data_IF_369194457358
#
_entry.id   IF_369194457358
#
_cell.length_a   1.000
_cell.length_b   1.000
_cell.length_c   1.000
_cell.angle_alpha   90.00
_cell.angle_beta   90.00
_cell.angle_gamma   90.00
#
_symmetry.space_group_name_H-M   'P 1'
#
loop_
_entity.id
_entity.type
_entity.pdbx_description
1 polymer ?
#
# COMPACT_ATOMS: atom_id res chain seq x y z
N UNK A 1 1.38 -10.31 4.19
CA UNK A 1 2.61 -10.32 5.04
C UNK A 1 3.30 -9.54 5.33
N UNK A 2 3.40 -8.47 5.03
CA UNK A 2 4.71 -6.96 4.79
C UNK A 2 4.61 -6.35 5.93
N UNK A 3 3.41 -6.07 6.36
CA UNK A 3 2.85 -5.27 7.33
C UNK A 3 2.35 -6.06 8.48
N UNK A 4 3.59 -6.14 9.62
CA UNK A 4 3.71 -6.73 10.42
C UNK A 4 4.18 -5.88 11.84
N UNK A 5 3.61 -6.07 12.94
CA UNK A 5 4.31 -5.46 14.31
C UNK A 5 5.56 -5.32 14.17
N UNK A 6 6.75 -4.76 14.84
CA UNK A 6 8.48 -4.91 14.72
C UNK A 6 8.96 -5.23 13.63
N UNK A 7 8.57 -4.65 12.61
CA UNK A 7 8.75 -4.18 11.27
C UNK A 7 9.02 -3.04 10.98
N UNK A 8 10.24 -2.84 10.13
CA UNK A 8 10.30 -0.80 9.47
C UNK A 8 8.77 -0.86 8.60
N UNK A 9 8.32 0.51 8.35
CA UNK A 9 7.97 0.94 7.06
C UNK A 9 8.81 0.62 5.71
N UNK A 10 9.58 0.70 6.18
CA UNK A 10 10.93 0.64 4.82
C UNK A 10 11.13 -0.50 4.11
N UNK A 11 10.78 -1.46 5.28
CA UNK A 11 10.93 -3.13 5.00
C UNK A 11 9.62 -3.53 3.99
N UNK A 12 8.89 -2.84 4.73
CA UNK A 12 7.05 -3.54 4.29
C UNK A 12 7.29 -3.14 2.40
N UNK A 13 7.98 -1.77 2.27
CA UNK A 13 7.87 -0.70 0.89
C UNK A 13 8.99 -2.08 0.33
N UNK A 14 9.88 -2.30 0.65
CA UNK A 14 10.87 -3.13 0.28
C UNK A 14 10.01 -4.50 -0.36
N UNK A 15 9.26 -4.59 0.51
CA UNK A 15 8.66 -6.38 0.09
C UNK A 15 7.76 -6.02 -1.19
N UNK A 16 7.27 -4.75 -1.57
CA UNK A 16 6.69 -4.39 -2.65
C UNK A 16 7.27 -3.97 -3.46
N UNK A 17 8.35 -3.22 -3.36
CA UNK A 17 9.05 -3.61 -4.15
C UNK A 17 9.68 -4.66 -5.53
N UNK A 18 9.96 -5.68 -4.88
CA UNK A 18 10.11 -6.80 -4.64
C UNK A 18 9.42 -7.70 -5.54
N UNK A 19 8.49 -7.61 -5.22
CA UNK A 19 7.14 -7.84 -6.11
C UNK A 19 6.92 -7.40 -7.21
N UNK A 20 6.99 -6.02 -7.14
CA UNK A 20 6.96 -5.49 -8.46
C UNK A 20 7.86 -5.63 -9.58
N UNK A 21 8.97 -5.99 -8.66
CA UNK A 21 10.73 -6.33 -9.63
C UNK A 21 9.84 -7.96 -10.39
N UNK A 22 9.78 -8.77 -9.59
CA UNK A 22 9.34 -10.12 -10.04
C UNK A 22 8.88 -10.63 -10.94
N UNK A 23 7.41 -9.60 -10.49
CA UNK A 23 6.22 -9.59 -11.94
C UNK A 23 7.02 -8.20 -12.99
N UNK A 24 8.60 -7.71 -13.19
CA UNK A 24 8.64 -7.04 -14.34
C UNK A 24 8.12 -5.92 -14.50
N UNK A 25 7.51 -5.16 -13.72
CA UNK A 25 6.62 -3.63 -13.31
C UNK A 25 7.01 -2.56 -12.31
N UNK A 26 8.33 -2.97 -11.84
CA UNK A 26 9.08 -1.67 -10.72
C UNK A 26 9.47 -0.81 -11.45
N UNK A 27 9.81 0.09 -12.73
CA UNK A 27 9.51 0.89 -12.81
C UNK A 27 8.36 1.98 -13.46
N UNK A 28 7.02 1.06 -13.02
CA UNK A 28 5.98 1.78 -13.08
C UNK A 28 5.30 2.38 -12.21
N UNK A 29 5.90 1.89 -10.72
CA UNK A 29 5.62 2.47 -9.92
C UNK A 29 6.25 4.24 -9.40
N UNK A 30 5.22 4.81 -9.08
CA UNK A 30 5.82 6.87 -9.19
C UNK A 30 5.43 6.92 -7.77
N UNK A 31 4.99 6.58 -6.48
CA UNK A 31 4.89 6.94 -5.57
C UNK A 31 5.05 5.55 -4.55
N UNK A 32 5.36 6.25 -3.12
CA UNK A 32 4.98 4.95 -2.24
C UNK A 32 3.92 3.79 -1.56
N UNK A 33 4.40 3.05 -0.94
CA UNK A 33 3.15 2.40 -0.84
C UNK A 33 1.97 2.38 -0.26
N UNK A 34 1.93 3.24 0.81
CA UNK A 34 0.60 3.91 1.76
C UNK A 34 1.75 4.87 2.85
N UNK A 35 0.25 5.27 3.81
CA UNK A 35 0.45 6.42 4.39
C UNK A 35 -0.41 5.90 6.02
N UNK A 36 -0.32 6.52 6.41
CA UNK A 36 -1.04 6.71 7.46
C UNK A 36 -2.27 7.38 7.69
N UNK A 37 -3.31 7.16 7.63
CA UNK A 37 -4.78 8.30 8.05
C UNK A 37 -5.06 8.53 9.46
N UNK A 38 -6.12 9.61 9.64
CA UNK A 38 -6.52 10.01 11.11
C UNK A 38 -7.64 11.41 10.68
N UNK A 39 -6.62 12.27 11.33
CA UNK A 39 -7.32 13.46 11.15
C UNK A 39 -7.12 14.13 9.81
N UNK A 40 -6.23 14.07 9.10
CA UNK A 40 -5.64 14.04 7.84
C UNK A 40 -6.02 12.82 6.49
N UNK A 41 -6.51 13.13 5.61
CA UNK A 41 -6.41 12.03 4.33
C UNK A 41 -4.81 11.48 4.57
N UNK A 42 -3.91 11.82 4.63
CA UNK A 42 -2.36 11.74 3.81
C UNK A 42 -2.15 12.42 5.80
N UNK A 43 -1.20 11.21 6.35
CA UNK A 43 -0.66 11.60 7.59
C UNK A 43 0.35 10.64 7.95
N UNK A 44 1.88 10.69 8.66
CA UNK A 44 2.54 10.15 8.89
C UNK A 44 2.12 8.83 10.25
N UNK A 45 2.74 7.66 9.68
CA UNK A 45 4.32 7.18 8.67
C UNK A 45 3.24 6.83 7.55
N UNK A 46 4.28 6.94 6.76
CA UNK A 46 4.83 6.26 5.11
C UNK A 46 5.41 5.16 4.89
N UNK A 47 4.65 4.39 4.01
CA UNK A 47 5.03 3.14 3.69
C UNK A 47 6.15 3.57 2.80
N UNK A 48 7.12 3.55 2.96
CA UNK A 48 8.20 4.27 2.32
C UNK A 48 9.43 3.96 2.29
N UNK A 49 10.43 4.10 1.24
CA UNK A 49 12.00 3.42 1.59
C UNK A 49 12.47 4.23 2.57
N UNK A 50 12.46 5.40 3.11
CA UNK A 50 13.04 6.33 3.77
C UNK A 50 12.69 6.26 5.38
N UNK A 51 11.50 5.31 5.67
CA UNK A 51 10.62 5.42 6.73
C UNK A 51 11.81 4.13 7.48
N UNK A 52 13.23 4.05 7.33
CA UNK A 52 13.74 3.46 7.79
C UNK A 52 13.84 3.21 9.70
N UNK A 53 13.56 3.97 10.36
CA UNK A 53 13.63 3.84 11.90
C UNK A 53 12.24 3.90 12.43
N UNK A 54 11.46 4.00 11.16
CA UNK A 54 10.09 3.84 12.01
C UNK A 54 9.01 2.41 11.96
N UNK A 55 9.17 2.38 12.90
CA UNK A 55 8.27 0.81 13.28
C UNK A 55 6.90 0.60 13.16
N UNK A 56 6.36 -0.36 12.33
CA UNK A 56 4.96 -1.02 12.85
C UNK A 56 4.55 -1.60 14.13
N UNK A 57 3.64 -0.59 14.61
CA UNK A 57 2.91 -1.37 15.81
C UNK A 57 1.53 -1.74 15.77
N UNK A 58 1.06 -2.22 16.41
CA UNK A 58 -0.20 -2.92 16.76
C UNK A 58 -1.27 -1.76 16.85
N UNK A 59 -2.46 -1.51 16.16
CA UNK A 59 -3.11 -0.87 15.98
C UNK A 59 -3.23 -0.01 15.26
N UNK A 60 -2.28 0.17 14.66
CA UNK A 60 -1.81 1.45 13.54
C UNK A 60 -2.77 1.42 12.31
N UNK A 61 -3.67 2.66 12.08
CA UNK A 61 -4.78 2.41 10.67
C UNK A 61 -3.82 3.05 9.65
N UNK A 62 -3.98 2.29 8.42
CA UNK A 62 -2.76 2.99 7.43
C UNK A 62 -3.96 3.20 6.31
N UNK A 63 -3.63 3.62 5.24
CA UNK A 63 -4.29 3.48 3.83
C UNK A 63 -2.63 2.47 2.68
N UNK A 64 -3.23 1.36 2.18
CA UNK A 64 -2.72 0.70 1.49
C UNK A 64 -2.89 1.08 0.28
N UNK A 65 -1.56 1.55 -0.81
CA UNK A 65 -2.40 1.89 -1.99
C UNK A 65 -1.16 1.71 -3.07
N UNK A 66 -0.55 0.54 -3.51
CA UNK A 66 0.15 0.17 -4.64
C UNK A 66 -0.30 0.93 -5.65
N UNK A 67 0.52 1.42 -6.52
CA UNK A 67 -0.09 1.69 -7.80
C UNK A 67 0.89 1.30 -9.08
N UNK A 68 0.89 1.40 -10.13
CA UNK A 68 1.43 1.01 -11.18
C UNK A 68 1.16 2.17 -12.42
N UNK A 69 1.60 2.48 -12.78
CA UNK A 69 1.16 3.64 -13.71
C UNK A 69 2.05 3.61 -15.42
N UNK A 70 1.07 3.62 -16.24
CA UNK A 70 2.04 3.37 -17.63
C UNK A 70 1.57 4.44 -18.50
N UNK A 71 2.62 5.31 -18.70
CA UNK A 71 2.42 6.80 -19.75
C UNK A 71 1.62 6.49 -20.75
N UNK A 72 1.08 7.63 -20.85
CA UNK A 72 -0.32 7.90 -22.15
C UNK A 72 -1.05 6.19 -22.37
N UNK A 73 -1.62 5.73 -20.77
CA UNK A 73 -2.16 4.43 -21.29
C UNK A 73 -3.56 4.66 -20.20
N UNK A 74 -2.57 4.16 -19.03
CA UNK A 74 -3.50 4.29 -17.39
C UNK A 74 -2.96 4.52 -16.24
N UNK A 75 -3.65 4.57 -15.20
CA UNK A 75 -3.07 4.08 -14.17
C UNK A 75 -4.06 3.08 -13.54
N UNK A 76 -3.20 2.43 -12.25
CA UNK A 76 -4.12 1.24 -11.92
C UNK A 76 -2.98 1.13 -10.55
N UNK A 77 -4.34 1.26 -9.73
CA UNK A 77 -4.59 1.40 -8.29
C UNK A 77 -5.31 0.49 -7.08
N UNK A 78 -5.38 0.05 -6.69
CA UNK A 78 -6.32 -0.93 -5.51
C UNK A 78 -5.53 0.33 -4.38
N UNK A 79 -6.39 1.20 -3.41
CA UNK A 79 -6.34 1.83 -2.05
C UNK A 79 -7.39 0.59 -0.93
N UNK A 80 -6.86 0.59 -0.32
CA UNK A 80 -7.65 -0.24 0.82
C UNK A 80 -7.12 0.11 2.38
N UNK A 81 -8.09 0.37 3.18
CA UNK A 81 -7.71 1.00 4.95
C UNK A 81 -7.53 -0.29 5.35
N UNK A 82 -6.55 -0.49 5.95
CA UNK A 82 -6.35 -1.55 7.09
C UNK A 82 -5.89 -1.22 8.46
N UNK A 83 -5.82 -2.05 9.25
CA UNK A 83 -5.81 -2.07 11.11
C UNK A 83 -4.50 -3.34 11.05
N UNK A 84 -3.84 -2.52 11.89
CA UNK A 84 -2.61 -3.50 11.99
C UNK A 84 -2.79 -4.54 13.12
N UNK A 85 -3.08 -5.80 13.12
CA UNK A 85 -2.89 -6.92 13.95
C UNK A 85 -2.05 -7.08 14.86
N UNK A 86 -1.99 -7.98 16.09
CA UNK A 86 -0.99 -9.11 16.37
C UNK A 86 -0.52 -9.79 15.44
N UNK A 87 -0.91 -10.32 14.44
CA UNK A 87 -0.41 -11.57 13.19
C UNK A 87 -0.42 -10.61 12.02
N UNK A 88 -0.83 -9.46 11.73
CA UNK A 88 -0.32 -8.76 10.33
C UNK A 88 -1.57 -7.32 10.11
N UNK A 89 -2.03 -7.05 8.79
CA UNK A 89 -2.88 -6.59 8.14
C UNK A 89 -4.36 -7.04 8.16
N UNK A 90 -5.27 -6.46 9.01
CA UNK A 90 -6.42 -6.69 8.80
C UNK A 90 -7.06 -5.15 7.84
N UNK A 91 -7.44 -5.73 6.75
CA UNK A 91 -8.18 -4.94 5.90
C UNK A 91 -9.87 -4.37 6.56
N UNK A 92 -10.26 -3.11 5.79
CA UNK A 92 -11.50 -2.54 6.34
C UNK A 92 -11.91 -2.26 5.37
N UNK A 93 -11.93 -2.30 4.33
CA UNK A 93 -12.38 -1.75 3.27
C UNK A 93 -12.39 -3.06 2.32
N UNK A 94 -13.29 -3.80 1.36
CA UNK A 94 -13.80 -4.86 0.40
C UNK A 94 -14.82 -4.04 -0.75
N UNK A 95 -14.33 -3.16 -1.30
CA UNK A 95 -14.80 -3.20 -3.11
C UNK A 95 -13.94 -4.06 -3.60
N UNK A 96 -14.83 -5.00 -4.87
CA UNK A 96 -14.13 -5.68 -5.66
C UNK A 96 -12.77 -5.41 -6.65
N UNK A 97 -12.44 -5.95 -6.90
CA UNK A 97 -11.15 -6.09 -7.06
C UNK A 97 -10.52 -6.36 -8.64
N UNK A 98 -11.84 -7.47 -8.87
CA UNK A 98 -11.54 -7.62 -10.60
C UNK A 98 -12.02 -6.71 -11.66
N UNK A 99 -11.39 -6.99 -12.50
CA UNK A 99 -11.41 -5.84 -13.76
C UNK A 99 -13.00 -5.95 -14.12
N UNK A 100 -13.86 -6.95 -14.66
CA UNK A 100 -15.19 -6.71 -14.61
C UNK A 100 -16.11 -5.92 -14.09
N UNK A 101 -15.98 -5.85 -12.63
CA UNK A 101 -16.64 -5.09 -11.26
C UNK A 101 -16.02 -3.34 -11.31
N UNK A 102 -14.75 -3.10 -11.87
CA UNK A 102 -14.25 -1.77 -12.01
C UNK A 102 -14.94 -0.93 -12.90
N UNK A 103 -15.75 -1.90 -14.09
CA UNK A 103 -16.34 -0.99 -15.67
C UNK A 103 -17.16 -0.26 -15.29
N UNK A 104 -17.32 0.89 -15.14
CA UNK A 104 -18.95 1.38 -15.19
C UNK A 104 -19.15 1.67 -16.14
N UNK A 105 -20.62 1.42 -16.92
CA UNK A 105 -20.98 1.53 -18.06
C UNK A 105 -21.47 3.25 -17.93
N UNK A 106 -21.50 3.64 -18.74
CA UNK A 106 -21.94 4.93 -18.93
C UNK A 106 -23.32 5.10 -19.90
#
# INVERSE_FOLDING_TARGET
DALRPGRTFAEAEADVCRAFKELGVAELQRHHTGHGIGLEGHEWPFIDKGSTDVVIEENMVLSVEPGLYVPGLAGFRHSDTVVIRRDGAERLTYYPRDLESLVVQV
#
